data_IF_651334513969
#
_entry.id   IF_651334513969
#
_cell.length_a   1.000
_cell.length_b   1.000
_cell.length_c   1.000
_cell.angle_alpha   90.00
_cell.angle_beta   90.00
_cell.angle_gamma   90.00
#
_symmetry.space_group_name_H-M   'P 1'
#
loop_
_entity.id
_entity.type
_entity.pdbx_description
1 polymer ?
#
# COMPACT_ATOMS: atom_id res chain seq x y z
N UNK A 1 3.23 5.11 -16.83
CA UNK A 1 3.07 6.49 -17.90
C UNK A 1 2.29 7.72 -17.84
N UNK A 2 2.85 8.49 -18.42
CA UNK A 2 2.39 9.86 -18.48
C UNK A 2 0.60 10.39 -18.05
N UNK A 3 0.20 8.99 -18.50
CA UNK A 3 -1.22 9.43 -18.65
C UNK A 3 -1.78 8.90 -17.26
N UNK A 4 -0.93 7.70 -16.65
CA UNK A 4 -1.41 6.52 -15.43
C UNK A 4 -1.62 7.77 -14.05
N UNK A 5 -2.59 7.37 -13.36
CA UNK A 5 -3.05 8.17 -12.27
C UNK A 5 -3.08 6.94 -10.83
N UNK A 6 -2.63 7.68 -9.68
CA UNK A 6 -2.36 6.70 -8.64
C UNK A 6 -3.25 7.89 -7.80
N UNK A 7 -4.32 6.70 -6.80
CA UNK A 7 -4.95 8.09 -6.23
C UNK A 7 -4.87 7.38 -4.67
N UNK A 8 -4.32 8.68 -3.65
CA UNK A 8 -4.01 8.51 -2.06
C UNK A 8 -5.28 9.04 -1.46
N UNK A 9 -5.25 8.96 -0.39
CA UNK A 9 -5.82 9.51 0.70
C UNK A 9 -5.54 10.82 1.17
N UNK A 10 -5.93 12.18 1.87
CA UNK A 10 -5.20 12.80 2.39
C UNK A 10 -5.61 13.20 4.18
N UNK A 11 -4.82 13.61 5.04
CA UNK A 11 -3.41 13.53 4.82
C UNK A 11 -2.84 12.06 4.67
N UNK A 12 -1.74 12.42 3.74
CA UNK A 12 -0.62 10.88 3.69
C UNK A 12 0.89 11.54 3.52
N UNK A 13 1.83 10.37 3.91
CA UNK A 13 3.03 10.32 3.99
C UNK A 13 3.45 10.94 2.30
N UNK A 14 4.07 12.19 2.46
CA UNK A 14 3.75 12.98 1.33
C UNK A 14 5.15 12.60 0.18
N UNK A 15 6.36 11.33 0.37
CA UNK A 15 6.65 11.07 -0.63
C UNK A 15 6.25 9.82 -1.48
N UNK A 16 5.14 9.82 -1.43
CA UNK A 16 4.09 9.13 -2.15
C UNK A 16 4.13 9.84 -3.66
N UNK A 17 4.02 11.17 -3.11
CA UNK A 17 4.13 12.26 -4.45
C UNK A 17 5.25 11.86 -4.98
N UNK A 18 6.43 12.17 -4.31
CA UNK A 18 7.49 11.95 -5.31
C UNK A 18 7.99 10.64 -5.78
N UNK A 19 7.64 9.40 -5.31
CA UNK A 19 7.38 8.25 -6.14
C UNK A 19 6.52 7.83 -7.12
N UNK A 20 5.54 8.39 -6.96
CA UNK A 20 4.23 8.33 -8.18
C UNK A 20 5.11 9.09 -9.19
N UNK A 21 5.19 10.65 -9.49
CA UNK A 21 5.42 11.56 -10.06
C UNK A 21 6.49 11.24 -11.04
N UNK A 22 7.93 10.87 -10.03
CA UNK A 22 9.00 10.26 -10.62
C UNK A 22 8.95 9.23 -11.32
N UNK A 23 8.24 8.05 -11.21
CA UNK A 23 7.63 7.13 -12.46
C UNK A 23 6.89 7.55 -13.32
N UNK A 24 6.37 9.11 -13.38
CA UNK A 24 6.26 9.19 -14.59
C UNK A 24 4.66 9.22 -14.40
N UNK A 25 3.83 8.80 -13.44
CA UNK A 25 2.41 8.65 -13.23
C UNK A 25 1.80 10.15 -12.44
N UNK A 26 0.79 10.18 -12.41
CA UNK A 26 0.44 11.61 -11.81
C UNK A 26 -0.09 10.83 -10.28
N UNK A 27 -0.08 11.69 -9.28
CA UNK A 27 -0.54 11.33 -7.80
C UNK A 27 -1.80 12.20 -7.58
N UNK A 28 -2.57 11.78 -7.44
CA UNK A 28 -4.31 12.17 -7.03
C UNK A 28 -4.66 11.87 -5.69
N UNK A 29 -4.46 13.13 -4.98
CA UNK A 29 -4.85 13.36 -3.40
C UNK A 29 -6.35 13.40 -3.06
N UNK A 30 -6.98 12.47 -2.52
CA UNK A 30 -8.48 12.88 -2.63
C UNK A 30 -8.83 13.20 -1.01
N UNK A 31 -9.19 14.04 -0.11
CA UNK A 31 -9.97 14.49 1.08
C UNK A 31 -10.32 12.85 1.55
N UNK A 32 -9.68 12.72 2.60
CA UNK A 32 -10.61 11.63 3.98
C UNK A 32 -11.42 12.43 4.80
N UNK A 33 -12.61 11.75 4.77
CA UNK A 33 -13.78 12.25 5.90
C UNK A 33 -13.40 12.94 7.15
N UNK A 34 -13.38 14.35 7.18
CA UNK A 34 -12.34 15.49 8.37
C UNK A 34 -12.90 14.95 9.66
N UNK A 35 -13.71 13.95 10.22
CA UNK A 35 -13.75 13.83 11.50
C UNK A 35 -12.92 12.16 11.72
N UNK A 36 -13.43 11.12 10.80
CA UNK A 36 -12.87 9.69 11.31
C UNK A 36 -11.78 9.29 10.63
N UNK A 37 -11.07 10.31 9.24
CA UNK A 37 -9.95 9.99 8.20
C UNK A 37 -10.37 8.62 7.69
N UNK A 38 -11.39 8.00 7.66
CA UNK A 38 -11.43 7.11 6.87
C UNK A 38 -11.89 7.37 5.19
N UNK A 39 -12.18 6.59 4.23
CA UNK A 39 -12.21 7.04 2.88
C UNK A 39 -13.32 7.79 2.98
N UNK A 40 -13.63 8.62 2.00
CA UNK A 40 -14.99 9.00 1.68
C UNK A 40 -14.70 8.68 0.02
N UNK A 41 -16.24 7.61 0.23
CA UNK A 41 -16.28 6.78 -1.19
C UNK A 41 -17.48 7.08 -2.46
N UNK A 42 -17.52 8.66 -2.15
CA UNK A 42 -18.48 9.67 -2.79
C UNK A 42 -17.23 9.88 -3.70
N UNK A 43 -16.22 10.81 -3.05
CA UNK A 43 -15.05 11.21 -3.60
C UNK A 43 -13.99 10.08 -4.37
N UNK A 44 -13.75 9.05 -3.71
CA UNK A 44 -13.30 7.50 -4.74
C UNK A 44 -13.75 7.73 -5.76
N UNK A 45 -15.14 7.30 -5.51
CA UNK A 45 -16.21 6.44 -6.96
C UNK A 45 -15.80 7.99 -8.02
N UNK A 46 -16.22 8.57 -7.70
CA UNK A 46 -15.88 10.31 -8.42
C UNK A 46 -14.58 10.50 -8.88
N UNK A 47 -13.51 10.28 -8.28
CA UNK A 47 -12.04 10.29 -9.24
C UNK A 47 -11.97 9.26 -9.95
N UNK A 48 -12.61 8.04 -9.42
CA UNK A 48 -12.48 6.92 -10.61
C UNK A 48 -12.31 7.15 -11.50
N UNK A 49 -11.58 7.11 -12.86
CA UNK A 49 -11.49 6.38 -14.13
C UNK A 49 -10.66 5.96 -15.15
N UNK A 50 -10.80 5.82 -15.96
CA UNK A 50 -9.62 4.94 -17.30
C UNK A 50 -8.31 5.07 -17.00
N UNK A 51 -7.41 6.04 -16.80
CA UNK A 51 -6.62 6.31 -16.28
C UNK A 51 -5.85 5.95 -14.79
N UNK A 52 -7.09 5.78 -14.02
CA UNK A 52 -6.95 5.00 -12.93
C UNK A 52 -5.74 3.77 -12.65
N UNK A 53 -4.43 3.33 -12.21
CA UNK A 53 -3.95 2.40 -12.40
C UNK A 53 -3.90 1.83 -11.17
N UNK A 54 -3.51 2.60 -10.21
CA UNK A 54 -3.40 2.48 -8.77
C UNK A 54 -4.21 3.10 -7.43
N UNK A 55 -5.09 2.71 -6.69
CA UNK A 55 -5.30 3.07 -5.36
C UNK A 55 -4.31 2.51 -4.18
N UNK A 56 -3.84 4.06 -3.60
CA UNK A 56 -2.51 3.24 -2.42
C UNK A 56 -2.86 3.83 -1.43
N UNK A 57 -3.18 3.02 -0.38
CA UNK A 57 -3.69 3.53 0.96
C UNK A 57 -2.02 2.43 2.20
N UNK A 58 -2.25 3.62 3.23
CA UNK A 58 -1.94 2.69 4.48
C UNK A 58 -2.22 3.94 5.91
N UNK A 59 -2.09 1.95 6.23
CA UNK A 59 -3.30 1.70 7.29
C UNK A 59 -2.52 0.52 7.95
N UNK A 60 -2.26 0.80 9.58
CA UNK A 60 -2.75 2.62 10.19
C UNK A 60 -1.82 3.35 9.31
N UNK A 61 -2.60 4.71 9.38
CA UNK A 61 -1.83 5.67 8.49
C UNK A 61 -1.25 6.70 8.88
N UNK A 62 0.12 7.33 8.23
CA UNK A 62 0.88 8.42 8.53
C UNK A 62 0.38 10.03 7.86
N UNK A 63 0.15 10.97 8.51
CA UNK A 63 0.18 11.31 9.36
C UNK A 63 -1.07 10.64 10.44
N UNK A 64 -2.05 10.62 10.19
CA UNK A 64 -3.53 10.57 11.24
C UNK A 64 -3.45 9.64 12.17
N UNK A 65 -2.98 8.31 11.93
CA UNK A 65 -3.02 7.24 12.51
C UNK A 65 -3.89 6.36 12.85
N UNK A 66 -5.07 6.93 12.09
CA UNK A 66 -6.27 6.21 11.53
C UNK A 66 -5.64 4.39 10.90
N UNK A 67 -6.74 3.32 11.59
CA UNK A 67 -6.94 2.11 11.07
C UNK A 67 -7.79 2.48 10.10
N UNK A 68 -7.86 1.76 9.15
CA UNK A 68 -8.87 1.59 8.52
C UNK A 68 -10.05 0.14 8.97
N UNK A 69 -11.10 0.03 8.78
CA UNK A 69 -12.20 -0.63 9.20
C UNK A 69 -12.63 -1.75 8.57
N UNK A 70 -12.38 -2.86 9.30
CA UNK A 70 -12.68 -4.13 7.77
C UNK A 70 -14.10 -3.46 6.98
N UNK A 71 -15.12 -2.98 7.56
CA UNK A 71 -16.31 -2.24 6.73
C UNK A 71 -15.74 -1.63 5.66
N UNK A 72 -14.95 -0.86 5.69
CA UNK A 72 -13.69 0.46 4.99
C UNK A 72 -13.14 -0.22 3.80
N UNK A 73 -12.24 -1.58 4.32
CA UNK A 73 -11.45 -2.31 3.44
C UNK A 73 -12.69 -3.19 2.59
N UNK A 74 -13.54 -3.78 2.81
CA UNK A 74 -14.35 -4.28 2.05
C UNK A 74 -14.97 -3.84 1.30
N UNK A 75 -15.45 -2.13 1.30
CA UNK A 75 -16.46 -1.42 0.61
C UNK A 75 -15.11 -0.87 -0.60
N UNK A 76 -13.84 -0.73 -0.41
CA UNK A 76 -12.92 -0.28 -1.41
C UNK A 76 -12.96 -1.57 -2.10
N UNK A 77 -12.59 -2.44 -1.84
CA UNK A 77 -12.20 -4.32 -2.57
C UNK A 77 -13.48 -3.96 -3.65
N UNK A 78 -14.82 -3.65 -3.03
CA UNK A 78 -15.88 -4.10 -3.71
C UNK A 78 -16.13 -3.03 -5.47
N UNK A 79 -15.75 -1.68 -4.81
CA UNK A 79 -15.68 -0.54 -5.43
C UNK A 79 -14.36 -0.44 -6.35
N UNK A 80 -13.24 -0.81 -6.37
CA UNK A 80 -12.59 -1.21 -7.25
C UNK A 80 -12.42 -2.49 -7.94
N UNK A 81 -12.91 -3.36 -7.45
CA UNK A 81 -13.59 -4.67 -8.55
C UNK A 81 -14.70 -4.30 -9.52
N UNK A 82 -15.87 -3.74 -8.95
CA UNK A 82 -16.35 -3.15 -10.22
C UNK A 82 -16.15 -1.97 -10.85
N UNK A 83 -15.40 -1.18 -10.61
CA UNK A 83 -14.55 0.23 -11.59
C UNK A 83 -13.83 -0.63 -12.71
N UNK A 84 -12.94 -2.01 -12.06
CA UNK A 84 -11.89 -2.19 -12.81
C UNK A 84 -12.77 -3.38 -14.30
N UNK A 85 -13.86 -3.92 -13.36
CA UNK A 85 -14.63 -4.54 -14.23
C UNK A 85 -15.54 -3.45 -15.33
N UNK A 86 -15.93 -2.23 -15.10
CA UNK A 86 -16.27 -1.21 -15.64
C UNK A 86 -15.05 -0.69 -17.24
N UNK A 87 -14.37 -0.80 -16.60
CA UNK A 87 -12.95 0.20 -17.42
C UNK A 87 -11.94 -1.02 -18.36
N UNK A 88 -12.62 -2.35 -18.21
CA UNK A 88 -12.08 -3.60 -18.58
C UNK A 88 -10.46 -3.24 -18.28
N UNK A 89 -9.84 -3.00 -17.00
CA UNK A 89 -8.72 -2.54 -16.78
C UNK A 89 -8.34 -3.19 -15.20
N UNK A 90 -7.37 -3.60 -15.00
CA UNK A 90 -7.25 -3.41 -13.53
C UNK A 90 -6.99 -2.43 -12.62
N UNK A 91 -7.28 -2.26 -11.59
CA UNK A 91 -6.71 -0.91 -10.52
C UNK A 91 -6.29 -1.86 -9.57
N UNK A 92 -4.92 -1.75 -9.56
CA UNK A 92 -4.26 -2.81 -8.07
C UNK A 92 -4.21 -1.61 -6.85
N UNK A 93 -4.22 -2.57 -6.22
CA UNK A 93 -4.12 -1.53 -4.60
C UNK A 93 -2.89 -1.84 -4.09
N UNK A 94 -2.30 -0.97 -4.03
CA UNK A 94 -0.79 -0.65 -3.14
C UNK A 94 -1.19 0.06 -2.00
N UNK A 95 -0.87 -1.36 -0.89
CA UNK A 95 -1.11 -0.93 0.62
C UNK A 95 0.45 -0.66 0.93
N UNK A 96 0.62 -0.13 1.83
CA UNK A 96 1.41 0.87 3.29
C UNK A 96 1.49 0.38 4.13
N UNK A 97 2.24 -0.36 4.71
CA UNK A 97 2.00 -1.29 5.80
C UNK A 97 3.09 -1.61 7.15
N UNK A 98 3.92 -0.27 7.39
CA UNK A 98 4.62 -0.30 8.25
C UNK A 98 4.66 -0.15 9.95
N UNK A 99 3.59 0.17 10.08
CA UNK A 99 2.69 0.45 11.07
C UNK A 99 1.26 -0.49 12.05
N UNK A 100 1.64 -1.66 11.00
CA UNK A 100 0.83 -3.06 11.42
C UNK A 100 0.32 -3.27 12.80
N UNK A 101 2.07 -3.68 13.22
CA UNK A 101 1.85 -3.69 14.96
C UNK A 101 1.49 -2.83 15.80
N UNK A 102 1.70 -1.28 15.75
CA UNK A 102 1.72 -0.33 16.47
C UNK A 102 -0.05 0.03 16.63
N UNK A 103 -0.65 -0.60 17.01
CA UNK A 103 -1.80 -0.56 17.06
C UNK A 103 -2.54 -0.29 18.98
N UNK A 104 -3.15 0.18 19.72
CA UNK A 104 -2.99 0.07 20.74
C UNK A 104 -4.96 -0.04 20.79
N UNK A 105 -5.59 -0.66 22.43
CA UNK A 105 -6.99 -0.47 22.58
C UNK A 105 -7.28 -2.21 21.69
N UNK A 106 -6.42 -2.74 21.37
CA UNK A 106 -7.23 -4.24 20.78
C UNK A 106 -7.61 -3.82 19.25
N UNK A 107 -7.26 -2.76 19.00
CA UNK A 107 -7.87 -2.57 16.92
C UNK A 107 -7.05 -3.94 16.53
N UNK A 108 -8.10 -3.97 15.52
CA UNK A 108 -7.47 -4.99 14.22
C UNK A 108 -7.31 -4.58 13.22
N UNK A 109 -6.17 -4.87 12.86
CA UNK A 109 -5.55 -4.10 11.33
C UNK A 109 -6.07 -5.15 10.17
N UNK A 110 -7.21 -4.98 9.46
CA UNK A 110 -7.41 -6.07 8.43
C UNK A 110 -6.40 -6.03 7.82
N UNK A 111 -6.12 -7.57 6.86
CA UNK A 111 -5.17 -7.77 5.88
C UNK A 111 -6.41 -7.51 3.97
N UNK A 112 -5.35 -6.55 3.57
CA UNK A 112 -5.65 -6.15 2.42
C UNK A 112 -6.07 -7.19 1.03
N UNK A 113 -5.34 -8.09 1.40
CA UNK A 113 -5.09 -9.22 0.41
C UNK A 113 -5.99 -10.16 0.50
N UNK A 114 -6.79 -10.20 1.59
CA UNK A 114 -7.93 -11.17 1.94
C UNK A 114 -9.41 -10.46 1.00
N UNK A 115 -9.36 -9.02 0.89
CA UNK A 115 -10.98 -8.48 -0.02
C UNK A 115 -10.50 -8.54 -0.97
N UNK A 116 -9.05 -8.20 -1.54
CA UNK A 116 -9.12 -7.44 -2.67
C UNK A 116 -7.52 -8.50 -3.24
N UNK A 117 -7.82 -8.93 -4.26
CA UNK A 117 -6.52 -10.07 -5.13
C UNK A 117 -5.54 -9.19 -5.72
N UNK A 118 -6.04 -7.98 -6.35
CA UNK A 118 -4.90 -7.23 -7.38
C UNK A 118 -4.72 -6.27 -5.78
N UNK A 119 -4.14 -7.06 -4.81
CA UNK A 119 -3.25 -6.37 -3.81
C UNK A 119 -1.62 -6.38 -4.07
N UNK A 120 -0.61 -5.39 -3.92
CA UNK A 120 0.37 -5.31 -3.30
C UNK A 120 0.83 -4.73 -2.11
N UNK A 121 1.54 -5.24 -1.15
CA UNK A 121 2.16 -5.02 -0.02
C UNK A 121 3.00 -4.39 0.20
N UNK A 122 3.41 -3.40 0.74
CA UNK A 122 4.55 -2.60 1.01
C UNK A 122 4.56 -2.98 2.52
N UNK A 123 6.30 -3.32 3.38
CA UNK A 123 6.07 -3.98 4.59
C UNK A 123 7.91 -2.80 5.23
N UNK A 124 7.62 -2.68 5.96
CA UNK A 124 9.14 -1.96 6.79
C UNK A 124 9.35 -2.41 7.85
N UNK A 125 10.27 -2.81 8.50
CA UNK A 125 10.91 -3.31 9.83
C UNK A 125 11.27 -2.03 10.28
N UNK A 126 11.19 -0.77 9.65
CA UNK A 126 11.75 0.56 9.86
C UNK A 126 11.12 0.92 11.60
N UNK A 127 9.64 0.49 12.21
CA UNK A 127 9.10 0.73 13.03
C UNK A 127 8.31 -0.56 13.49
N UNK A 128 8.17 -1.74 13.30
CA UNK A 128 7.89 -3.11 13.98
C UNK A 128 9.12 -3.81 14.71
N UNK A 129 10.11 -3.41 14.70
CA UNK A 129 11.29 -3.91 15.06
C UNK A 129 12.09 -2.40 15.89
N UNK A 130 12.24 -1.45 15.31
CA UNK A 130 13.03 -0.55 15.09
C UNK A 130 14.53 0.16 14.92
N UNK A 131 14.38 -0.58 13.65
CA UNK A 131 15.29 -0.88 12.35
C UNK A 131 15.24 -0.09 11.36
N UNK A 132 15.28 1.67 11.46
CA UNK A 132 14.77 2.36 10.54
C UNK A 132 16.44 2.78 9.42
N UNK A 133 17.16 2.64 10.30
CA UNK A 133 18.34 2.65 9.91
C UNK A 133 19.23 1.79 8.71
N UNK A 134 18.61 0.45 8.86
CA UNK A 134 19.06 -0.73 8.69
C UNK A 134 18.74 -1.18 6.85
N UNK A 135 17.73 0.27 6.94
CA UNK A 135 16.67 -0.11 5.38
C UNK A 135 16.13 -1.21 5.10
N UNK A 136 15.78 -2.25 5.80
CA UNK A 136 15.26 -3.57 5.50
C UNK A 136 13.47 -3.47 5.72
N UNK A 137 12.73 -4.19 4.54
CA UNK A 137 11.75 -4.33 4.06
C UNK A 137 11.14 -5.37 3.22
N UNK A 138 10.20 -5.82 2.71
CA UNK A 138 9.38 -6.51 1.59
C UNK A 138 8.80 -5.60 1.13
N UNK A 139 8.55 -5.97 -0.04
CA UNK A 139 7.17 -6.10 -1.26
C UNK A 139 6.71 -7.50 -1.68
N UNK A 140 5.58 -7.61 -0.93
CA UNK A 140 4.35 -8.67 -1.30
C UNK A 140 3.62 -8.66 -2.53
N UNK A 141 3.71 -9.43 -3.26
CA UNK A 141 2.91 -9.46 -4.66
C UNK A 141 1.83 -10.54 -4.61
N UNK A 142 0.41 -10.02 -4.54
CA UNK A 142 -0.54 -11.04 -4.29
C UNK A 142 -0.37 -12.49 -5.56
N UNK A 143 -0.17 -13.79 -5.22
CA UNK A 143 0.10 -14.53 -5.95
C UNK A 143 -1.43 -15.03 -7.05
N UNK A 144 -2.20 -14.61 -6.59
CA UNK A 144 -3.63 -14.27 -7.27
C UNK A 144 -3.97 -13.48 -7.78
N UNK A 145 -2.87 -12.05 -7.96
CA UNK A 145 -3.16 -10.79 -8.83
C UNK A 145 -3.23 -10.83 -10.12
N UNK A 146 -4.14 -10.33 -10.87
CA UNK A 146 -3.61 -10.07 -12.56
C UNK A 146 -2.31 -9.53 -12.68
N UNK A 147 -1.83 -10.42 -13.68
CA UNK A 147 -0.19 -10.74 -14.18
C UNK A 147 0.62 -10.15 -12.86
N UNK A 148 0.41 -11.17 -12.11
CA UNK A 148 1.62 -11.35 -10.86
C UNK A 148 2.48 -11.39 -11.25
N UNK A 149 3.10 -12.74 -11.96
CA UNK A 149 4.57 -12.91 -12.64
C UNK A 149 5.30 -11.47 -13.00
N UNK A 150 4.74 -11.31 -13.99
CA UNK A 150 4.87 -9.62 -14.49
C UNK A 150 4.87 -8.49 -13.96
N UNK A 151 4.29 -8.47 -12.44
CA UNK A 151 4.30 -7.49 -11.56
C UNK A 151 5.70 -7.73 -10.62
N UNK A 152 6.26 -9.26 -10.28
CA UNK A 152 6.78 -9.74 -9.59
C UNK A 152 8.09 -8.99 -10.10
N UNK A 153 8.23 -9.24 -11.60
CA UNK A 153 9.07 -9.22 -12.37
C UNK A 153 9.61 -7.71 -12.36
N UNK A 154 8.48 -6.65 -12.33
CA UNK A 154 8.58 -5.34 -12.73
C UNK A 154 9.20 -4.74 -11.43
N UNK A 155 8.84 -5.00 -10.16
CA UNK A 155 9.49 -4.94 -9.09
C UNK A 155 10.73 -4.78 -8.45
N UNK A 156 11.24 -5.84 -9.20
CA UNK A 156 12.16 -6.69 -8.91
C UNK A 156 13.45 -5.78 -10.09
N UNK A 157 12.66 -5.63 -11.29
CA UNK A 157 13.55 -4.77 -12.14
C UNK A 157 13.38 -3.09 -11.76
N UNK A 158 12.59 -2.43 -10.91
CA UNK A 158 12.66 -1.35 -10.17
C UNK A 158 13.44 -1.16 -9.00
N UNK A 159 13.45 -2.72 -8.40
CA UNK A 159 14.44 -2.50 -7.12
C UNK A 159 15.94 -2.35 -7.58
N UNK A 160 16.49 -3.12 -8.33
CA UNK A 160 17.53 -2.78 -8.77
C UNK A 160 17.90 -1.53 -10.06
N UNK A 161 17.38 -1.01 -10.78
CA UNK A 161 17.22 0.31 -10.89
C UNK A 161 17.28 1.37 -10.59
N UNK A 162 16.72 1.33 -8.87
CA UNK A 162 17.11 1.97 -7.61
C UNK A 162 18.32 1.71 -7.19
N UNK A 163 18.80 0.79 -7.41
CA UNK A 163 20.40 0.25 -6.36
C UNK A 163 20.03 -0.37 -5.53
N UNK A 164 18.70 -0.97 -4.94
CA UNK A 164 18.36 -2.07 -3.96
C UNK A 164 17.99 -3.14 -4.73
N UNK A 165 19.54 -4.33 -4.73
CA UNK A 165 19.30 -5.53 -5.33
C UNK A 165 18.54 -6.79 -4.25
N UNK A 166 19.61 -6.67 -3.06
CA UNK A 166 18.81 -7.35 -1.84
C UNK A 166 19.31 -6.44 -0.44
N UNK A 167 18.33 -6.84 0.24
CA UNK A 167 19.17 -6.35 1.43
C UNK A 167 19.84 -7.25 2.18
N UNK A 168 20.82 -6.44 3.22
CA UNK A 168 21.95 -7.31 3.87
C UNK A 168 21.51 -8.34 4.43
N UNK A 169 22.49 -9.66 4.31
CA UNK A 169 21.63 -11.10 4.77
C UNK A 169 21.98 -11.08 5.98
N UNK A 170 22.97 -10.12 6.93
CA UNK A 170 22.76 -9.99 8.30
C UNK A 170 20.96 -9.74 8.85
N UNK A 171 20.97 -8.60 8.28
CA UNK A 171 19.66 -8.08 9.12
C UNK A 171 18.51 -9.03 8.37
N UNK A 172 18.50 -10.15 7.60
CA UNK A 172 17.57 -10.98 6.98
C UNK A 172 17.56 -11.69 8.02
N UNK A 173 19.10 -12.29 8.42
CA UNK A 173 18.80 -13.33 9.63
C UNK A 173 18.41 -12.75 11.14
N UNK A 174 18.77 -11.84 11.07
CA UNK A 174 18.21 -11.33 12.46
C UNK A 174 16.27 -11.10 12.26
N UNK A 175 16.18 -10.61 11.42
CA UNK A 175 14.57 -10.40 11.08
C UNK A 175 14.18 -11.74 11.47
N UNK A 176 14.30 -13.13 10.87
CA UNK A 176 14.10 -13.84 10.70
C UNK A 176 13.92 -14.59 11.68
N UNK A 177 14.83 -14.25 13.08
CA UNK A 177 14.90 -14.95 14.01
C UNK A 177 14.10 -14.07 14.99
N UNK A 178 14.09 -12.38 15.07
CA UNK A 178 12.64 -11.77 15.52
C UNK A 178 11.31 -12.44 14.44
N UNK A 179 11.44 -13.10 14.20
CA UNK A 179 9.66 -13.17 13.81
C UNK A 179 8.81 -13.78 14.75
N UNK A 180 7.33 -13.93 15.21
CA UNK A 180 6.86 -13.45 16.46
C UNK A 180 7.07 -13.46 17.48
N UNK A 181 8.92 -12.47 17.57
CA UNK A 181 8.60 -11.66 18.74
C UNK A 181 7.79 -10.58 19.01
N UNK A 182 7.66 -10.13 19.89
CA UNK A 182 7.32 -8.56 20.03
C UNK A 182 8.29 -7.91 20.88
N UNK A 183 8.12 -6.62 20.36
CA UNK A 183 9.03 -5.70 20.28
C UNK A 183 8.79 -4.45 21.58
N UNK A 184 9.54 -4.13 22.11
CA UNK A 184 9.45 -3.39 24.11
C UNK A 184 9.06 -1.91 23.50
#
# INVERSE_FOLDING_TARGET
NAEDEVITFAPYFTEYKVFTETAGAKLVALASDPDTFQIDFSLLESALNEKTTAVLVNSPNNPSGVVYSEETVKKLAALLERKSAEYKKTIYLITDEPYRELVYGGVKVPYLTKYYRNTIVCYSYSKSLSLPGERIGYIFVNPTAENAKQLYLAVCGAGRALGYVCAPSLFQKMVARCQGGTSD
#
